data_IF_555838071096
#
_entry.id   IF_555838071096
#
_cell.length_a   1.000
_cell.length_b   1.000
_cell.length_c   1.000
_cell.angle_alpha   90.00
_cell.angle_beta   90.00
_cell.angle_gamma   90.00
#
_symmetry.space_group_name_H-M   'P 1'
#
loop_
_entity.id
_entity.type
_entity.pdbx_description
1 polymer ?
#
# COMPACT_ATOMS: atom_id res chain seq x y z
N UNK A 1 -39.22 6.56 -59.62
CA UNK A 1 -39.28 5.63 -58.38
C UNK A 1 -38.07 5.00 -58.91
N UNK A 2 -36.65 5.52 -59.09
CA UNK A 2 -35.55 4.58 -58.90
C UNK A 2 -35.36 4.09 -56.95
N UNK A 3 -35.14 2.62 -57.25
CA UNK A 3 -34.64 2.02 -56.22
C UNK A 3 -33.18 1.81 -55.26
N UNK A 4 -32.94 2.60 -54.45
CA UNK A 4 -31.89 2.44 -54.24
C UNK A 4 -31.38 1.20 -53.54
N UNK A 5 -30.30 0.28 -54.14
CA UNK A 5 -29.83 -0.45 -53.40
C UNK A 5 -29.45 -0.84 -52.57
N UNK A 6 -30.26 -1.44 -51.32
CA UNK A 6 -29.65 -2.09 -49.66
C UNK A 6 -28.37 -1.71 -49.93
N UNK A 7 -27.67 -1.16 -48.81
CA UNK A 7 -26.66 -1.41 -48.63
C UNK A 7 -27.04 -2.51 -47.13
N UNK A 8 -26.91 -3.98 -47.26
CA UNK A 8 -26.37 -4.71 -46.63
C UNK A 8 -25.46 -4.88 -45.66
N UNK A 9 -25.47 -4.17 -44.55
CA UNK A 9 -24.35 -4.19 -43.42
C UNK A 9 -23.84 -5.49 -43.34
N UNK A 10 -22.66 -5.31 -44.17
CA UNK A 10 -21.80 -6.79 -44.17
C UNK A 10 -21.02 -7.33 -42.69
N UNK A 11 -20.88 -8.12 -42.77
CA UNK A 11 -20.64 -8.71 -41.53
C UNK A 11 -18.90 -8.30 -40.87
N UNK A 12 -18.19 -7.67 -42.06
CA UNK A 12 -16.96 -7.31 -41.40
C UNK A 12 -17.39 -5.53 -40.88
N UNK A 13 -18.27 -5.38 -41.92
CA UNK A 13 -18.69 -3.83 -40.88
C UNK A 13 -19.07 -4.02 -39.22
N UNK A 14 -19.89 -4.78 -38.52
CA UNK A 14 -20.18 -5.66 -37.81
C UNK A 14 -19.03 -5.23 -36.73
N UNK A 15 -18.01 -6.23 -36.96
CA UNK A 15 -17.12 -6.72 -35.99
C UNK A 15 -15.77 -5.33 -36.05
N UNK A 16 -15.70 -4.69 -37.32
CA UNK A 16 -15.17 -3.36 -37.32
C UNK A 16 -15.61 -2.34 -36.15
N UNK A 17 -17.25 -2.27 -36.27
CA UNK A 17 -17.70 -1.47 -35.32
C UNK A 17 -17.85 -1.95 -33.48
N UNK A 18 -18.32 -3.28 -33.47
CA UNK A 18 -17.30 -4.01 -32.00
C UNK A 18 -16.06 -3.87 -31.53
N UNK A 19 -15.36 -3.82 -32.59
CA UNK A 19 -13.52 -3.62 -32.62
C UNK A 19 -13.89 -2.55 -31.60
N UNK A 20 -14.13 -1.26 -32.31
CA UNK A 20 -14.29 0.04 -31.86
C UNK A 20 -15.07 0.40 -30.82
N UNK A 21 -15.99 -0.37 -30.20
CA UNK A 21 -16.55 -0.07 -28.86
C UNK A 21 -15.95 -0.93 -28.26
N UNK A 22 -15.12 -1.63 -28.26
CA UNK A 22 -14.25 -2.57 -26.91
C UNK A 22 -13.09 -1.33 -26.84
N UNK A 23 -12.44 -0.65 -27.57
CA UNK A 23 -11.02 -0.08 -27.71
C UNK A 23 -12.19 1.44 -26.98
N UNK A 24 -13.16 2.10 -26.91
CA UNK A 24 -13.19 3.13 -26.12
C UNK A 24 -13.81 1.96 -25.36
N UNK A 25 -14.40 1.32 -24.49
CA UNK A 25 -15.17 0.86 -23.22
C UNK A 25 -13.25 0.67 -22.54
N UNK A 26 -12.37 0.22 -23.04
CA UNK A 26 -10.78 0.09 -22.34
C UNK A 26 -10.57 1.00 -21.89
N UNK A 27 -10.41 2.27 -23.13
CA UNK A 27 -10.18 3.42 -22.74
C UNK A 27 -10.86 3.90 -21.86
N UNK A 28 -11.73 4.19 -21.64
CA UNK A 28 -12.83 4.63 -20.58
C UNK A 28 -12.44 4.01 -19.56
N UNK A 29 -12.64 3.02 -19.38
CA UNK A 29 -12.44 1.81 -18.03
C UNK A 29 -11.40 1.73 -17.50
N UNK A 30 -9.79 2.17 -18.46
CA UNK A 30 -8.11 2.70 -18.01
C UNK A 30 -8.59 3.97 -17.06
N UNK A 31 -9.24 5.02 -17.99
CA UNK A 31 -9.46 6.28 -17.25
C UNK A 31 -9.86 6.71 -16.23
N UNK A 32 -11.21 5.43 -15.88
CA UNK A 32 -11.79 5.28 -14.46
C UNK A 32 -10.62 4.89 -13.45
N UNK A 33 -9.77 4.07 -14.08
CA UNK A 33 -8.99 3.02 -13.13
C UNK A 33 -8.13 3.81 -12.39
N UNK A 34 -7.58 4.80 -13.38
CA UNK A 34 -6.24 5.52 -12.94
C UNK A 34 -6.84 6.80 -12.52
N UNK A 35 -8.31 7.15 -12.62
CA UNK A 35 -8.76 8.58 -11.88
C UNK A 35 -8.53 7.77 -10.00
N UNK A 36 -8.99 6.42 -10.05
CA UNK A 36 -9.48 5.79 -8.63
C UNK A 36 -8.13 5.25 -8.05
N UNK A 37 -7.31 5.00 -8.89
CA UNK A 37 -5.78 5.18 -8.34
C UNK A 37 -4.95 6.17 -8.10
N UNK A 38 -5.04 7.22 -8.58
CA UNK A 38 -4.73 8.61 -8.42
C UNK A 38 -5.20 9.02 -7.27
N UNK A 39 -6.79 8.65 -7.05
CA UNK A 39 -7.09 9.38 -5.63
C UNK A 39 -7.11 8.68 -4.49
N UNK A 40 -6.95 7.32 -4.40
CA UNK A 40 -6.03 6.55 -3.43
C UNK A 40 -4.66 6.85 -2.84
N UNK A 41 -3.94 7.18 -4.09
CA UNK A 41 -2.65 7.83 -3.91
C UNK A 41 -2.89 8.90 -2.99
N UNK A 42 -3.23 9.95 -3.50
CA UNK A 42 -3.55 11.13 -3.28
C UNK A 42 -3.85 11.52 -1.56
N UNK A 43 -5.17 10.63 -0.66
CA UNK A 43 -5.42 10.17 0.34
C UNK A 43 -4.32 9.42 0.87
N UNK A 44 -3.63 8.52 0.77
CA UNK A 44 -2.44 7.45 1.36
C UNK A 44 -1.23 8.87 1.32
N UNK A 45 -1.26 9.39 0.68
CA UNK A 45 0.02 10.58 0.60
C UNK A 45 -0.43 12.22 1.44
N UNK A 46 -1.44 12.34 1.68
CA UNK A 46 -2.20 13.13 2.89
C UNK A 46 -2.19 12.57 3.93
N UNK A 47 -2.23 11.24 4.25
CA UNK A 47 -2.46 10.22 5.00
C UNK A 47 -1.18 9.76 5.73
N UNK A 48 -0.66 9.91 4.78
CA UNK A 48 1.11 9.32 5.16
C UNK A 48 1.62 10.49 5.32
N UNK A 49 1.73 11.94 5.04
CA UNK A 49 2.45 12.73 4.94
C UNK A 49 2.11 13.03 6.87
N UNK A 50 0.85 13.31 6.87
CA UNK A 50 0.56 13.67 8.34
C UNK A 50 1.07 12.94 9.32
N UNK A 51 0.77 11.30 9.16
CA UNK A 51 1.29 10.32 9.97
C UNK A 51 3.08 10.63 9.87
N UNK A 52 3.70 10.80 9.15
CA UNK A 52 5.31 10.73 9.13
C UNK A 52 5.95 12.01 9.69
N UNK A 53 5.04 13.08 10.01
CA UNK A 53 5.50 14.69 10.41
C UNK A 53 4.93 14.25 12.03
N UNK A 54 3.78 13.50 12.20
CA UNK A 54 3.35 13.11 14.11
C UNK A 54 4.55 12.65 14.16
N UNK A 55 4.86 11.37 13.80
CA UNK A 55 6.23 10.45 14.32
C UNK A 55 7.34 11.34 14.15
N UNK A 56 7.73 11.79 13.46
CA UNK A 56 8.68 12.67 13.96
C UNK A 56 8.59 13.45 15.03
N UNK A 57 8.05 14.08 15.15
CA UNK A 57 7.16 15.15 16.27
C UNK A 57 7.67 14.54 17.55
N UNK A 58 6.65 13.33 17.59
CA UNK A 58 6.30 12.23 19.19
C UNK A 58 8.39 11.85 19.37
N UNK A 59 8.92 11.76 18.16
CA UNK A 59 10.36 11.10 18.23
C UNK A 59 11.41 12.59 19.14
N UNK A 60 11.27 13.60 18.88
CA UNK A 60 11.71 14.60 19.39
C UNK A 60 10.95 14.52 20.79
N UNK A 61 9.84 15.28 20.86
CA UNK A 61 9.26 15.06 21.98
C UNK A 61 10.03 13.84 23.02
N UNK A 62 10.14 12.61 22.73
CA UNK A 62 10.47 11.39 23.33
C UNK A 62 12.09 11.38 23.59
N UNK A 63 12.81 12.29 22.98
CA UNK A 63 14.55 12.69 23.08
C UNK A 63 14.26 13.52 24.40
N UNK A 64 13.66 14.51 24.07
CA UNK A 64 13.49 15.79 25.04
C UNK A 64 12.73 15.36 26.30
N UNK A 65 11.95 14.50 26.70
CA UNK A 65 11.28 14.03 27.88
C UNK A 65 12.20 12.71 27.99
N UNK A 66 12.97 12.07 27.77
CA UNK A 66 13.52 11.30 28.32
C UNK A 66 15.06 11.60 29.08
N UNK A 67 15.46 13.12 28.37
CA UNK A 67 16.85 13.69 29.10
C UNK A 67 16.05 14.62 30.41
N UNK A 68 14.71 15.31 30.56
CA UNK A 68 14.65 15.56 31.56
C UNK A 68 14.44 14.82 32.63
N UNK A 69 13.58 12.78 32.04
CA UNK A 69 13.25 12.37 32.98
C UNK A 69 14.89 11.84 33.30
N UNK A 70 15.42 11.63 33.03
CA UNK A 70 17.15 11.33 33.25
C UNK A 70 17.66 12.97 34.37
N UNK A 71 17.80 13.44 34.00
CA UNK A 71 17.67 15.26 34.95
C UNK A 71 17.04 15.15 36.20
N UNK A 72 15.37 14.66 36.08
CA UNK A 72 14.91 14.64 37.10
C UNK A 72 15.07 13.50 38.29
N UNK A 73 15.65 11.97 37.64
CA UNK A 73 15.92 11.02 38.77
C UNK A 73 17.45 11.38 38.92
N UNK A 74 17.92 11.75 38.42
CA UNK A 74 19.72 12.32 38.54
C UNK A 74 19.34 13.11 40.07
N UNK A 75 18.37 13.91 40.53
CA UNK A 75 18.75 14.55 41.80
C UNK A 75 18.58 13.31 42.88
N UNK A 76 17.92 12.29 42.85
CA UNK A 76 17.88 11.29 43.53
C UNK A 76 18.82 9.84 43.80
N UNK A 77 19.19 9.56 42.96
CA UNK A 77 20.25 8.67 42.21
C UNK A 77 21.10 9.24 41.15
N UNK A 78 22.26 8.98 41.42
CA UNK A 78 23.61 8.76 40.67
C UNK A 78 23.09 9.03 38.76
N UNK A 79 23.60 10.07 38.30
CA UNK A 79 23.35 10.22 36.74
C UNK A 79 22.76 9.27 35.98
N UNK A 80 23.96 8.31 35.91
CA UNK A 80 24.83 7.52 34.76
C UNK A 80 23.62 6.28 34.85
N UNK A 81 23.36 5.60 36.48
CA UNK A 81 22.21 4.87 36.55
C UNK A 81 20.73 5.53 36.49
N UNK A 82 20.59 6.87 36.44
CA UNK A 82 19.30 7.16 36.05
C UNK A 82 19.39 6.94 34.47
N UNK A 83 20.45 7.43 33.95
CA UNK A 83 20.05 7.32 32.18
C UNK A 83 20.17 5.86 31.74
N UNK A 84 20.48 5.03 32.53
CA UNK A 84 20.95 3.27 32.17
C UNK A 84 19.28 2.93 32.02
N UNK A 85 18.47 3.33 33.78
CA UNK A 85 17.14 3.20 34.09
C UNK A 85 16.14 3.49 33.08
N UNK A 86 16.50 4.34 32.10
CA UNK A 86 15.34 5.20 31.65
C UNK A 86 15.63 4.70 30.14
N UNK A 87 17.15 4.63 29.61
CA UNK A 87 17.05 3.92 28.46
C UNK A 87 16.58 2.31 28.57
N UNK A 88 16.72 1.84 29.78
CA UNK A 88 16.65 0.08 29.36
C UNK A 88 14.45 -0.04 29.21
N UNK A 89 14.08 0.91 29.64
CA UNK A 89 12.63 1.14 29.87
C UNK A 89 12.47 1.52 28.67
N UNK A 90 12.73 2.35 27.91
CA UNK A 90 12.37 2.71 26.36
C UNK A 90 12.66 1.71 25.45
N UNK A 91 13.92 1.07 25.84
CA UNK A 91 14.59 0.14 24.99
C UNK A 91 12.88 -1.48 25.08
N UNK A 92 13.04 -1.57 26.21
CA UNK A 92 11.28 -2.56 26.63
C UNK A 92 10.48 -2.17 25.47
N UNK A 93 10.12 -0.65 25.70
CA UNK A 93 8.53 -0.50 25.19
C UNK A 93 8.89 -0.36 23.49
N UNK A 94 10.01 -0.12 22.84
CA UNK A 94 10.24 -0.36 21.92
C UNK A 94 10.17 -1.91 21.20
N UNK A 95 10.93 -2.37 22.05
CA UNK A 95 10.93 -3.78 21.57
C UNK A 95 9.47 -4.38 21.35
N UNK A 96 8.48 -3.72 22.18
CA UNK A 96 6.86 -4.43 22.53
C UNK A 96 6.15 -3.66 21.38
N UNK A 97 6.58 -2.57 20.86
CA UNK A 97 6.04 -1.58 19.90
C UNK A 97 6.63 -2.12 18.13
N UNK A 98 7.83 -2.82 18.36
CA UNK A 98 8.37 -3.49 16.94
C UNK A 98 7.70 -4.63 16.97
N UNK A 99 7.46 -5.23 17.93
CA UNK A 99 6.82 -7.17 17.87
C UNK A 99 5.14 -6.33 17.26
N UNK A 100 4.51 -5.30 17.95
CA UNK A 100 3.23 -5.05 17.82
C UNK A 100 3.00 -5.03 16.34
N UNK A 101 3.62 -4.03 15.92
CA UNK A 101 3.54 -3.46 14.63
C UNK A 101 4.05 -4.32 13.82
N UNK A 102 4.90 -5.48 13.96
CA UNK A 102 5.16 -6.47 12.84
C UNK A 102 4.16 -7.44 12.89
N UNK A 103 3.58 -8.04 14.37
CA UNK A 103 2.09 -8.87 14.08
C UNK A 103 1.18 -8.08 13.21
N UNK A 104 0.72 -6.68 13.09
CA UNK A 104 -0.34 -6.18 12.55
C UNK A 104 -0.17 -5.96 11.16
N UNK A 105 1.28 -6.15 10.50
CA UNK A 105 1.86 -5.90 9.60
C UNK A 105 1.68 -7.47 8.35
N UNK A 106 1.93 -8.52 9.62
CA UNK A 106 1.48 -10.01 9.49
C UNK A 106 0.15 -10.32 8.82
N UNK A 107 -0.66 -9.04 9.87
CA UNK A 107 -2.34 -9.63 9.56
C UNK A 107 -2.87 -8.72 8.75
N UNK A 108 -2.24 -7.36 8.43
CA UNK A 108 -2.30 -6.84 7.23
C UNK A 108 -1.86 -7.58 6.06
N UNK A 109 -2.31 -8.61 5.64
CA UNK A 109 -1.94 -9.41 4.65
C UNK A 109 -1.87 -8.73 3.47
N UNK A 110 -0.43 -7.93 3.16
CA UNK A 110 0.18 -7.02 2.49
C UNK A 110 1.12 -8.47 1.37
N UNK A 111 1.10 -9.21 1.39
CA UNK A 111 1.53 -10.35 0.40
C UNK A 111 -0.08 -10.84 0.47
N UNK A 112 -0.48 -10.97 -1.33
CA UNK A 112 -1.44 -11.25 -2.00
C UNK A 112 -1.70 -12.85 -2.12
N UNK A 113 -1.68 -13.81 -0.93
CA UNK A 113 -2.04 -15.14 -1.05
C UNK A 113 -2.38 -15.53 -1.89
N UNK A 114 -3.85 -15.15 -2.48
CA UNK A 114 -3.87 -15.35 -3.53
C UNK A 114 -3.34 -15.21 -4.89
N UNK A 115 -2.79 -14.46 -5.21
CA UNK A 115 -1.67 -14.34 -6.28
C UNK A 115 -0.42 -14.74 -6.51
N UNK A 116 -0.24 -15.13 -5.80
CA UNK A 116 1.16 -16.13 -5.52
C UNK A 116 0.12 -17.29 -5.25
N UNK A 117 -0.12 -18.53 -4.88
CA UNK A 117 -0.96 -19.65 -5.48
C UNK A 117 -1.67 -19.63 -6.52
N UNK A 118 -1.90 -18.42 -7.42
CA UNK A 118 -2.19 -18.98 -8.94
C UNK A 118 -1.29 -18.60 -9.90
N UNK A 119 -0.25 -18.03 -9.29
CA UNK A 119 1.37 -18.03 -10.41
C UNK A 119 1.76 -19.44 -10.27
N UNK A 120 2.27 -20.07 -9.44
CA UNK A 120 2.40 -21.43 -9.13
C UNK A 120 1.55 -22.33 -9.86
N UNK A 121 0.50 -22.29 -9.70
CA UNK A 121 -0.13 -23.05 -10.76
C UNK A 121 0.08 -22.87 -12.09
N UNK A 122 -0.40 -21.44 -12.67
CA UNK A 122 -0.16 -21.22 -14.12
C UNK A 122 1.32 -21.46 -14.66
N UNK A 123 2.32 -21.08 -13.40
CA UNK A 123 3.62 -21.98 -13.98
C UNK A 123 3.67 -23.45 -14.11
N UNK A 124 3.38 -24.24 -13.26
CA UNK A 124 2.94 -25.63 -13.74
C UNK A 124 1.98 -26.20 -14.91
N UNK A 125 1.30 -25.44 -15.29
CA UNK A 125 0.23 -25.61 -16.54
C UNK A 125 1.18 -25.42 -18.04
N UNK A 126 2.04 -24.52 -18.06
CA UNK A 126 3.08 -23.96 -18.65
C UNK A 126 3.77 -25.27 -18.82
N UNK A 127 4.44 -25.62 -18.11
CA UNK A 127 5.36 -26.35 -18.17
C UNK A 127 4.97 -28.33 -18.50
N UNK A 128 3.69 -28.52 -18.21
CA UNK A 128 2.89 -29.58 -18.29
C UNK A 128 2.62 -29.45 -20.09
N UNK A 129 2.62 -28.36 -20.93
CA UNK A 129 2.37 -28.16 -22.11
C UNK A 129 3.45 -28.04 -23.06
N UNK A 130 4.60 -28.28 -22.61
CA UNK A 130 5.86 -28.42 -23.29
C UNK A 130 6.48 -29.94 -23.17
N UNK A 131 6.00 -30.47 -22.44
CA UNK A 131 6.70 -31.93 -22.86
C UNK A 131 5.75 -32.72 -23.28
#
# INVERSE_FOLDING_TARGET
MSIDPHQSRSVPDLLSDLLRETTELFRTEGRLIRAEISDKLTQIQLAGGSLVAGAICLLVSLIVLSGALVVALGKIMDPAWAALLVGVVIAVIGIVLLAAGKKNLEAVNLAPERSLGQLQKDGQLVKEQTR
#
